data_IF_748251991356
#
_entry.id   IF_748251991356
#
_cell.length_a   1.000
_cell.length_b   1.000
_cell.length_c   1.000
_cell.angle_alpha   90.00
_cell.angle_beta   90.00
_cell.angle_gamma   90.00
#
_symmetry.space_group_name_H-M   'P 1'
#
loop_
_entity.id
_entity.type
_entity.pdbx_description
1 polymer ?
#
# COMPACT_ATOMS: atom_id res chain seq x y z
N UNK A 1 -1.84 -12.17 9.79
CA UNK A 1 -1.38 -10.52 10.35
C UNK A 1 -1.18 -9.94 9.43
N UNK A 2 -0.54 -9.77 8.04
CA UNK A 2 -0.54 -9.02 7.13
C UNK A 2 -1.94 -8.77 6.36
N UNK A 3 -2.49 -9.34 6.46
CA UNK A 3 -3.74 -8.96 5.56
C UNK A 3 -4.59 -8.59 6.33
N UNK A 4 -4.62 -8.67 7.53
CA UNK A 4 -5.54 -8.17 8.28
C UNK A 4 -5.07 -6.22 8.59
N UNK A 5 -3.68 -6.05 8.94
CA UNK A 5 -3.27 -4.69 8.55
C UNK A 5 -3.53 -4.07 7.51
N UNK A 6 -3.26 -4.95 6.20
CA UNK A 6 -3.75 -4.10 4.76
C UNK A 6 -5.06 -4.21 5.18
N UNK A 7 -5.90 -4.83 5.94
CA UNK A 7 -7.91 -4.52 5.25
C UNK A 7 -7.99 -3.22 6.21
N UNK A 8 -7.50 -3.37 7.48
CA UNK A 8 -7.75 -2.26 8.25
C UNK A 8 -6.80 -1.38 7.89
N UNK A 9 -5.86 -0.77 7.21
CA UNK A 9 -5.68 0.40 6.95
C UNK A 9 -6.41 0.63 5.50
N UNK A 10 -6.81 0.05 4.82
CA UNK A 10 -8.02 0.07 3.64
C UNK A 10 -9.12 0.56 4.08
N UNK A 11 -9.77 0.39 4.83
CA UNK A 11 -11.06 0.55 5.79
C UNK A 11 -11.03 1.82 6.44
N UNK A 12 -9.99 1.82 6.92
CA UNK A 12 -9.92 3.56 7.71
C UNK A 12 -9.77 4.33 7.43
N UNK A 13 -9.01 4.35 6.03
CA UNK A 13 -8.68 5.47 4.93
C UNK A 13 -9.77 6.26 4.87
N UNK A 14 -9.58 7.71 4.99
CA UNK A 14 -10.70 8.75 4.84
C UNK A 14 -10.11 9.93 3.74
N UNK A 15 -10.89 10.02 3.12
CA UNK A 15 -10.84 11.10 1.78
C UNK A 15 -10.64 12.38 2.72
N UNK A 16 -9.59 13.72 1.95
CA UNK A 16 -9.09 15.03 2.18
C UNK A 16 -10.54 15.64 2.19
N UNK A 17 -11.58 15.56 1.16
CA UNK A 17 -12.73 16.53 0.59
C UNK A 17 -11.81 17.53 0.46
N UNK A 18 -13.29 19.09 0.53
CA UNK A 18 -12.82 19.77 0.03
C UNK A 18 -13.07 21.17 1.08
N UNK A 19 -11.09 21.37 1.32
CA UNK A 19 -11.23 21.96 2.87
C UNK A 19 -10.14 23.31 2.24
N UNK A 20 -10.07 23.57 0.99
CA UNK A 20 -9.34 24.95 0.65
C UNK A 20 -8.05 25.02 0.86
N UNK A 21 -7.38 26.08 0.49
CA UNK A 21 -5.58 25.68 0.94
C UNK A 21 -5.27 25.70 2.01
N UNK A 22 -5.54 26.13 2.94
CA UNK A 22 -5.40 25.96 4.44
C UNK A 22 -6.33 25.37 5.31
N UNK A 23 -7.03 24.63 5.05
CA UNK A 23 -8.04 23.52 6.00
C UNK A 23 -9.10 24.16 6.75
N UNK A 24 -9.81 25.57 6.26
CA UNK A 24 -10.36 26.37 6.71
C UNK A 24 -12.34 26.16 5.77
N UNK A 25 -11.47 25.75 4.71
CA UNK A 25 -12.82 25.74 3.91
C UNK A 25 -13.11 27.04 3.72
N UNK A 26 -12.87 28.62 3.58
CA UNK A 26 -13.24 29.71 3.52
C UNK A 26 -13.20 30.64 2.24
N UNK A 27 -12.50 29.81 1.58
CA UNK A 27 -12.99 29.60 -0.37
C UNK A 27 -14.86 29.31 -0.78
N UNK A 28 -14.74 28.20 -0.23
CA UNK A 28 -15.90 27.42 -0.14
C UNK A 28 -17.04 28.25 0.77
N UNK A 29 -16.93 28.54 1.63
CA UNK A 29 -18.03 29.60 2.71
C UNK A 29 -18.24 30.73 2.10
N UNK A 30 -17.22 31.39 1.46
CA UNK A 30 -17.61 32.71 0.81
C UNK A 30 -18.25 32.52 -0.82
N UNK A 31 -17.80 31.53 -1.28
CA UNK A 31 -18.44 31.06 -2.69
C UNK A 31 -20.80 30.28 -2.04
N UNK A 32 -20.91 29.94 -1.44
CA UNK A 32 -21.91 30.10 -0.61
C UNK A 32 -22.46 31.11 0.71
N UNK A 33 -21.79 32.01 0.59
CA UNK A 33 -22.72 33.32 1.17
C UNK A 33 -22.34 33.09 2.58
N UNK A 34 -21.57 32.70 2.92
CA UNK A 34 -21.50 31.85 4.54
C UNK A 34 -22.36 30.97 5.08
N UNK A 35 -23.30 29.97 3.59
CA UNK A 35 -23.90 29.49 4.24
C UNK A 35 -22.79 27.94 4.81
N UNK A 36 -22.75 27.53 5.79
CA UNK A 36 -21.60 26.75 6.78
C UNK A 36 -21.98 25.27 6.09
N UNK A 37 -23.76 24.90 5.90
CA UNK A 37 -24.20 23.83 5.85
C UNK A 37 -23.70 23.14 4.41
N UNK A 38 -24.21 24.50 3.80
CA UNK A 38 -23.99 24.14 2.23
C UNK A 38 -22.48 23.83 1.63
N UNK A 39 -21.43 24.15 2.66
CA UNK A 39 -20.12 23.72 2.89
C UNK A 39 -20.02 21.99 3.14
N UNK A 40 -20.71 22.03 4.36
CA UNK A 40 -20.54 20.92 4.84
C UNK A 40 -21.14 19.64 3.68
N UNK A 41 -22.73 19.91 3.08
CA UNK A 41 -23.17 19.13 2.23
C UNK A 41 -22.28 18.92 1.24
N UNK A 42 -21.77 19.79 0.25
CA UNK A 42 -21.00 19.54 -0.61
C UNK A 42 -19.47 18.85 -0.70
N UNK A 43 -18.79 18.54 0.88
CA UNK A 43 -18.02 17.98 1.03
C UNK A 43 -18.00 16.43 1.28
N UNK A 44 -19.67 16.68 2.26
CA UNK A 44 -20.26 15.02 2.15
C UNK A 44 -20.73 14.42 0.95
N UNK A 45 -21.36 15.15 -0.41
CA UNK A 45 -21.36 14.85 -1.55
C UNK A 45 -20.15 14.23 -2.49
N UNK A 46 -19.12 15.12 -1.97
CA UNK A 46 -17.72 14.74 -2.87
C UNK A 46 -17.27 13.45 -2.88
N UNK A 47 -17.45 13.57 -1.20
CA UNK A 47 -16.65 12.10 -0.45
C UNK A 47 -17.30 10.99 -0.71
N UNK A 48 -19.13 10.58 -1.11
CA UNK A 48 -19.70 9.86 -1.13
C UNK A 48 -19.46 9.41 -2.78
N UNK A 49 -19.51 10.34 -3.65
CA UNK A 49 -18.99 10.45 -5.02
C UNK A 49 -17.34 10.23 -5.26
N UNK A 50 -16.63 10.13 -4.57
CA UNK A 50 -15.18 9.23 -4.61
C UNK A 50 -15.37 8.14 -3.99
N UNK A 51 -16.34 7.57 -3.64
CA UNK A 51 -16.41 5.94 -2.28
C UNK A 51 -16.21 6.40 -1.66
N UNK A 52 -16.03 7.07 -0.84
CA UNK A 52 -15.41 6.73 0.40
C UNK A 52 -16.34 7.06 1.54
N UNK A 53 -16.28 6.18 3.01
CA UNK A 53 -17.53 6.10 4.16
C UNK A 53 -16.94 7.60 4.90
N UNK A 54 -16.00 8.33 4.91
CA UNK A 54 -15.55 8.95 5.69
C UNK A 54 -14.66 10.32 5.15
N UNK A 55 -14.83 11.45 5.45
CA UNK A 55 -13.76 12.08 4.89
C UNK A 55 -13.04 13.04 6.52
N UNK A 56 -11.90 13.43 6.34
CA UNK A 56 -11.81 14.19 7.60
C UNK A 56 -12.26 15.43 7.66
N UNK A 57 -12.28 15.92 9.26
CA UNK A 57 -12.77 17.23 9.79
C UNK A 57 -11.75 17.84 9.99
N UNK A 58 -10.67 17.39 10.56
CA UNK A 58 -9.56 18.76 10.67
C UNK A 58 -8.31 17.78 9.57
N UNK A 59 -8.36 19.00 8.30
CA UNK A 59 -7.12 18.96 7.41
C UNK A 59 -6.35 20.49 8.03
N UNK A 60 -5.29 20.47 7.37
CA UNK A 60 -4.46 21.37 6.90
C UNK A 60 -4.80 21.73 5.17
N UNK A 61 -3.70 22.38 4.29
CA UNK A 61 -3.86 21.99 2.66
C UNK A 61 -3.68 20.63 2.80
N UNK A 62 -3.39 19.43 3.31
CA UNK A 62 -3.64 17.99 2.21
C UNK A 62 -3.78 17.19 3.74
N UNK A 63 -3.70 16.25 3.72
CA UNK A 63 -4.49 14.90 5.23
C UNK A 63 -3.22 14.80 5.78
N UNK A 64 -3.46 14.54 7.02
CA UNK A 64 -1.78 14.28 7.49
C UNK A 64 -1.13 13.33 6.99
N UNK A 65 0.34 13.46 6.64
CA UNK A 65 1.14 12.51 5.95
C UNK A 65 1.57 11.56 7.48
N UNK A 66 0.80 11.38 8.70
CA UNK A 66 0.85 10.46 9.21
C UNK A 66 0.21 9.03 8.66
N UNK A 67 -0.90 9.31 7.33
CA UNK A 67 -1.47 8.12 7.23
C UNK A 67 -0.63 7.85 5.67
N UNK A 68 0.69 8.70 5.42
CA UNK A 68 1.48 7.70 4.83
C UNK A 68 2.44 6.73 5.41
N UNK A 69 2.56 7.15 6.69
CA UNK A 69 3.28 6.03 7.42
C UNK A 69 2.65 5.00 7.65
N UNK A 70 1.72 5.02 8.11
CA UNK A 70 0.58 4.10 8.22
C UNK A 70 0.62 2.94 7.28
N UNK A 71 0.61 3.53 5.97
CA UNK A 71 0.55 2.44 4.72
C UNK A 71 1.61 1.88 4.52
N UNK A 72 2.99 2.58 4.94
CA UNK A 72 4.01 2.00 4.31
C UNK A 72 4.80 1.14 5.36
N UNK A 73 3.97 1.44 6.33
CA UNK A 73 4.33 0.89 8.16
C UNK A 73 4.39 -1.02 7.25
N UNK A 74 3.11 -0.98 6.87
CA UNK A 74 1.99 -2.26 7.00
C UNK A 74 2.83 -3.18 5.63
N UNK A 75 3.24 -2.26 4.74
CA UNK A 75 3.66 -2.79 3.37
C UNK A 75 5.04 -3.26 4.08
N UNK A 76 5.73 -2.53 4.87
CA UNK A 76 7.60 -2.92 5.39
C UNK A 76 7.13 -4.05 5.81
N UNK A 77 6.45 -4.27 6.94
CA UNK A 77 6.20 -5.70 7.71
C UNK A 77 5.68 -6.76 6.81
N UNK A 78 5.10 -6.66 5.78
CA UNK A 78 4.79 -7.68 4.32
C UNK A 78 5.93 -7.71 3.86
N UNK A 79 6.96 -6.90 3.59
CA UNK A 79 8.43 -7.33 3.19
C UNK A 79 9.05 -7.89 3.43
N UNK A 80 9.45 -7.94 5.14
CA UNK A 80 9.89 -8.87 6.37
C UNK A 80 9.34 -10.22 6.03
N UNK A 81 7.88 -10.36 6.08
CA UNK A 81 6.94 -12.07 5.85
C UNK A 81 7.94 -12.35 4.71
N UNK A 82 7.50 -11.87 3.29
CA UNK A 82 7.66 -11.93 2.21
C UNK A 82 9.31 -12.91 2.11
N UNK A 83 10.38 -11.35 2.66
CA UNK A 83 12.06 -11.70 2.55
C UNK A 83 12.12 -13.06 3.36
N UNK A 84 11.38 -13.38 4.37
CA UNK A 84 12.02 -14.28 5.09
C UNK A 84 11.66 -15.90 4.51
N UNK A 85 10.07 -16.11 4.75
CA UNK A 85 9.32 -17.27 3.83
C UNK A 85 10.27 -17.63 2.17
N UNK A 86 10.58 -16.60 1.69
CA UNK A 86 11.41 -16.72 0.16
C UNK A 86 12.95 -16.98 0.24
N UNK A 87 13.51 -16.69 1.12
CA UNK A 87 14.61 -16.63 1.87
C UNK A 87 14.78 -18.51 2.74
N UNK A 88 13.86 -19.07 3.01
CA UNK A 88 13.75 -20.34 3.69
C UNK A 88 13.32 -21.13 2.17
N UNK A 89 12.56 -21.24 1.25
CA UNK A 89 12.22 -22.05 -0.35
C UNK A 89 13.87 -21.62 -0.68
N UNK A 90 14.63 -20.82 -0.76
CA UNK A 90 15.78 -20.72 -1.35
C UNK A 90 17.16 -21.99 -0.85
N UNK A 91 16.84 -21.74 0.87
CA UNK A 91 17.85 -23.26 1.29
C UNK A 91 16.72 -24.69 1.06
N UNK A 92 15.67 -24.55 1.02
CA UNK A 92 15.17 -26.06 1.05
C UNK A 92 15.59 -26.52 -0.39
N UNK A 93 15.80 -25.42 -1.20
CA UNK A 93 16.05 -25.48 -3.03
C UNK A 93 17.84 -26.30 -3.08
N UNK A 94 17.93 -25.42 -1.96
CA UNK A 94 19.89 -25.97 -1.47
C UNK A 94 19.80 -27.57 -1.17
N UNK A 95 19.03 -27.84 -0.19
CA UNK A 95 18.46 -29.12 0.26
C UNK A 95 17.73 -30.27 -0.71
N UNK A 96 17.50 -29.32 -1.78
CA UNK A 96 16.78 -30.63 -2.33
C UNK A 96 15.43 -30.83 -1.99
N UNK A 97 14.65 -30.74 -1.05
CA UNK A 97 13.75 -30.86 -0.14
C UNK A 97 12.13 -30.26 -1.21
N UNK A 98 12.69 -28.97 -1.60
CA UNK A 98 11.46 -28.24 -2.49
C UNK A 98 12.42 -27.30 -3.28
N UNK A 99 11.08 -27.36 -4.60
CA UNK A 99 11.70 -26.27 -5.64
C UNK A 99 10.46 -25.53 -5.91
N UNK A 100 10.61 -24.34 -6.60
CA UNK A 100 9.84 -23.65 -6.79
C UNK A 100 9.48 -24.07 -8.65
N UNK A 101 7.95 -23.52 -9.16
CA UNK A 101 7.37 -24.22 -10.29
C UNK A 101 8.14 -23.80 -11.17
N UNK A 102 8.76 -24.81 -12.36
CA UNK A 102 9.54 -24.90 -13.70
C UNK A 102 8.55 -24.54 -14.52
N UNK A 103 8.60 -23.31 -15.26
CA UNK A 103 8.35 -22.98 -16.63
C UNK A 103 8.31 -24.00 -17.74
N UNK A 104 7.67 -24.65 -18.53
CA UNK A 104 7.73 -24.99 -19.89
C UNK A 104 9.29 -24.42 -20.82
N UNK A 105 9.39 -23.36 -20.61
CA UNK A 105 10.36 -23.15 -21.83
C UNK A 105 11.14 -22.73 -20.73
N UNK A 106 11.20 -22.36 -19.78
CA UNK A 106 12.49 -21.57 -18.53
C UNK A 106 13.51 -22.12 -18.99
N UNK A 107 14.86 -21.58 -18.95
CA UNK A 107 16.15 -21.64 -19.07
C UNK A 107 16.53 -21.33 -17.15
N UNK A 108 17.31 -22.00 -16.83
CA UNK A 108 17.56 -21.97 -15.07
C UNK A 108 18.91 -21.46 -15.13
N UNK A 109 20.22 -21.70 -16.37
CA UNK A 109 21.06 -21.05 -16.48
C UNK A 109 21.60 -21.69 -18.23
N UNK A 110 22.20 -20.49 -18.75
CA UNK A 110 22.87 -20.74 -20.13
C UNK A 110 23.88 -21.63 -20.28
N UNK A 111 24.34 -21.85 -19.53
CA UNK A 111 25.59 -23.05 -19.56
C UNK A 111 25.36 -24.11 -18.49
N UNK A 112 24.24 -24.62 -18.11
CA UNK A 112 23.89 -25.87 -17.28
C UNK A 112 22.71 -26.13 -17.42
N UNK A 113 22.37 -27.02 -18.35
CA UNK A 113 20.76 -27.52 -19.05
C UNK A 113 19.64 -28.26 -17.12
N UNK A 114 21.00 -28.67 -16.85
CA UNK A 114 20.13 -29.28 -15.63
C UNK A 114 20.08 -28.02 -14.11
N UNK A 115 20.73 -27.50 -14.48
CA UNK A 115 20.48 -26.34 -13.21
C UNK A 115 19.28 -25.30 -12.79
N UNK A 116 18.55 -25.34 -11.73
CA UNK A 116 17.38 -24.92 -11.69
C UNK A 116 17.98 -24.10 -9.97
N UNK A 117 17.45 -22.56 -10.71
CA UNK A 117 17.67 -21.50 -9.84
C UNK A 117 16.08 -21.09 -8.71
N UNK A 118 16.33 -20.77 -7.30
CA UNK A 118 15.01 -20.20 -7.07
C UNK A 118 14.82 -18.99 -7.17
N UNK A 119 14.83 -18.48 -8.87
CA UNK A 119 15.09 -16.94 -9.10
C UNK A 119 13.77 -16.00 -8.92
N UNK A 120 12.55 -17.06 -8.48
CA UNK A 120 11.13 -16.15 -8.12
C UNK A 120 11.45 -15.14 -6.79
N UNK A 121 11.86 -16.26 -5.99
CA UNK A 121 12.40 -16.34 -4.53
C UNK A 121 13.34 -15.23 -4.68
N UNK A 122 14.55 -15.18 -5.26
CA UNK A 122 15.30 -14.44 -5.25
C UNK A 122 14.79 -13.13 -5.52
N UNK A 123 13.85 -12.84 -6.37
CA UNK A 123 13.77 -11.08 -7.11
C UNK A 123 12.46 -11.07 -6.09
N UNK A 124 11.66 -11.87 -5.16
CA UNK A 124 10.73 -11.51 -3.81
C UNK A 124 11.72 -11.13 -3.21
N UNK A 125 12.78 -11.43 -2.36
CA UNK A 125 14.13 -10.84 -1.21
C UNK A 125 14.34 -9.98 -2.01
N UNK A 126 14.86 -9.54 -2.71
CA UNK A 126 15.22 -8.32 -3.49
C UNK A 126 14.34 -7.34 -3.59
N UNK A 127 12.98 -7.21 -3.96
CA UNK A 127 11.94 -6.22 -4.20
C UNK A 127 11.92 -6.05 -2.79
N UNK A 128 11.18 -7.13 -1.41
CA UNK A 128 10.54 -7.10 -0.37
C UNK A 128 11.95 -6.29 0.46
N UNK A 129 13.22 -6.27 0.61
CA UNK A 129 13.72 -5.57 0.93
C UNK A 129 14.08 -4.33 0.56
N UNK A 130 13.82 -3.85 -0.37
CA UNK A 130 13.63 -2.00 -1.46
C UNK A 130 11.84 -1.81 -0.29
N UNK A 131 10.98 -2.60 0.19
CA UNK A 131 10.15 -2.34 0.48
C UNK A 131 10.13 -1.67 1.73
N UNK A 132 11.38 -2.52 2.88
CA UNK A 132 11.23 -2.25 3.81
C UNK A 132 11.94 -1.05 4.39
N UNK A 133 12.73 -0.10 3.39
CA UNK A 133 13.80 0.58 3.38
C UNK A 133 13.16 1.94 3.21
N UNK A 134 11.97 1.89 2.45
CA UNK A 134 11.15 2.71 2.07
C UNK A 134 9.70 3.46 3.34
#
# INVERSE_FOLDING_TARGET
>A
MDLQNLKRVRDDLRFRGVKGTTGTQASFLKLFEGDDHKVEQLDKMVTEKAGFKRAFIITGQTYTRKVDIEVLSVLASLGASVHKICTDIRLLANLKEMEEPFEKQQIGSSAMPYKRNPMRSERCCSLARHLMTL
#
